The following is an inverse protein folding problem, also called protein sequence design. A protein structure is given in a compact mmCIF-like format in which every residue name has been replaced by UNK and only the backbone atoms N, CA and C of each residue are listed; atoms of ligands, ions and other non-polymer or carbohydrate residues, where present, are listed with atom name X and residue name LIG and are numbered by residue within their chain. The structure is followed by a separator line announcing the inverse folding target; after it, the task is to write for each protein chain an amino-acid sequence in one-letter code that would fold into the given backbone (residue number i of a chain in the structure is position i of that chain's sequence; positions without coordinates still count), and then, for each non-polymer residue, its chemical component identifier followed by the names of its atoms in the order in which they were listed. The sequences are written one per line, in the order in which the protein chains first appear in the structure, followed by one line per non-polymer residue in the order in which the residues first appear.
data_IF_003541385899
#
_entry.id   IF_003541385899
#
_cell.length_a   1.000
_cell.length_b   1.000
_cell.length_c   1.000
_cell.angle_alpha   90.00
_cell.angle_beta   90.00
_cell.angle_gamma   90.00
#
_symmetry.space_group_name_H-M   'P 1'
#
loop_
_entity.id
_entity.type
_entity.pdbx_description
1 polymer ?
#
# COMPACT_ATOMS: atom_id res chain seq x y z
N UNK A 1 12.67 5.30 -1.61
CA UNK A 1 12.01 4.86 -2.41
C UNK A 1 12.63 4.58 -3.97
N UNK A 2 14.43 5.27 -3.94
CA UNK A 2 14.59 4.80 -5.40
C UNK A 2 15.51 3.40 -5.55
N UNK A 3 15.79 2.65 -4.13
CA UNK A 3 15.99 1.13 -4.11
C UNK A 3 14.88 0.36 -4.93
N UNK A 4 13.92 0.46 -4.22
CA UNK A 4 12.45 -0.32 -4.45
C UNK A 4 12.43 -0.22 -6.35
N UNK A 5 13.37 0.75 -6.80
CA UNK A 5 13.07 0.93 -8.47
C UNK A 5 13.82 -0.18 -9.21
N UNK A 6 14.75 -0.75 -8.68
CA UNK A 6 15.76 -1.25 -9.28
C UNK A 6 15.19 -2.70 -9.59
N UNK A 7 14.36 -3.27 -9.16
CA UNK A 7 13.64 -4.73 -8.96
C UNK A 7 11.92 -4.32 -9.15
N UNK A 8 11.04 -3.63 -8.74
CA UNK A 8 10.53 -3.43 -9.22
C UNK A 8 9.49 -3.36 -10.49
N UNK A 9 8.15 -4.12 -11.12
CA UNK A 9 8.23 -4.05 -12.42
C UNK A 9 7.76 -2.25 -12.10
N UNK A 10 7.82 -1.92 -11.75
CA UNK A 10 7.47 -0.22 -11.73
C UNK A 10 6.06 0.34 -10.83
N UNK A 11 5.70 1.23 -11.18
CA UNK A 11 4.26 1.86 -10.69
C UNK A 11 3.05 0.80 -11.01
N UNK A 12 3.22 0.49 -12.43
CA UNK A 12 2.33 -0.57 -13.15
C UNK A 12 2.08 -1.63 -12.42
N UNK A 13 2.85 -2.02 -11.68
CA UNK A 13 3.04 -3.55 -10.75
C UNK A 13 2.33 -2.64 -9.56
N UNK A 14 2.04 -1.97 -9.00
CA UNK A 14 1.65 -1.43 -7.57
C UNK A 14 0.15 -1.53 -7.48
N UNK A 15 -0.48 -2.64 -6.58
CA UNK A 15 -1.81 -2.23 -6.54
C UNK A 15 -2.62 -1.40 -5.73
N UNK A 16 -2.64 -0.27 -4.99
CA UNK A 16 -3.14 0.16 -4.05
C UNK A 16 -4.27 1.19 -4.82
N UNK A 17 -5.64 1.12 -3.68
CA UNK A 17 -6.69 1.81 -3.56
C UNK A 17 -6.57 3.30 -4.05
N UNK A 18 -5.23 4.00 -3.43
CA UNK A 18 -5.50 5.64 -3.62
C UNK A 18 -5.48 5.85 -5.20
N UNK A 19 -4.64 5.37 -5.95
CA UNK A 19 -5.31 5.80 -7.70
C UNK A 19 -6.95 5.55 -8.25
N UNK A 20 -7.15 4.13 -7.95
CA UNK A 20 -8.55 4.18 -8.14
C UNK A 20 -9.49 5.28 -7.16
N UNK A 21 -9.41 5.28 -5.87
CA UNK A 21 -10.00 6.77 -5.22
C UNK A 21 -9.70 7.74 -5.32
N UNK A 22 -8.92 8.33 -5.80
CA UNK A 22 -8.57 9.52 -6.78
C UNK A 22 -9.37 9.76 -8.01
N UNK A 23 -9.67 8.36 -8.96
CA UNK A 23 -10.21 8.84 -10.49
C UNK A 23 -11.72 8.43 -9.91
N UNK A 24 -12.07 7.48 -8.63
CA UNK A 24 -13.40 7.83 -8.20
C UNK A 24 -13.87 9.21 -8.00
N UNK A 25 -13.01 9.91 -7.26
CA UNK A 25 -12.81 11.66 -6.84
C UNK A 25 -13.18 12.25 -7.84
N UNK A 26 -12.32 12.37 -8.70
CA UNK A 26 -12.27 12.98 -9.99
C UNK A 26 -13.76 12.61 -10.80
N UNK A 27 -14.07 11.58 -10.73
CA UNK A 27 -15.51 11.79 -11.37
C UNK A 27 -16.52 12.37 -10.47
N UNK A 28 -16.58 12.24 -9.43
CA UNK A 28 -17.49 12.78 -8.38
C UNK A 28 -17.72 14.13 -8.05
N UNK A 29 -16.29 14.97 -8.23
CA UNK A 29 -16.14 16.35 -8.03
C UNK A 29 -15.62 16.93 -8.85
N UNK A 30 -15.34 16.92 -9.66
CA UNK A 30 -14.82 17.35 -11.25
C UNK A 30 -15.96 17.95 -11.89
N UNK A 31 -15.76 19.53 -11.65
CA UNK A 31 -16.49 20.03 -12.80
C UNK A 31 -16.22 20.36 -13.82
N UNK A 32 -15.27 20.35 -13.98
CA UNK A 32 -13.98 20.75 -15.24
C UNK A 32 -12.93 19.73 -15.59
N UNK A 33 -12.60 19.36 -16.52
CA UNK A 33 -11.67 18.11 -17.09
C UNK A 33 -10.33 18.17 -16.27
N UNK A 34 -9.88 19.41 -16.08
CA UNK A 34 -8.63 19.74 -15.40
C UNK A 34 -8.34 20.43 -14.11
N UNK A 35 -10.11 19.93 -13.17
CA UNK A 35 -9.85 20.42 -11.92
C UNK A 35 -8.87 19.53 -11.02
N UNK A 36 -8.19 20.25 -10.46
CA UNK A 36 -7.41 19.51 -9.54
C UNK A 36 -8.28 19.33 -8.55
N UNK A 37 -8.22 17.82 -8.07
CA UNK A 37 -9.48 17.16 -6.68
C UNK A 37 -8.38 17.00 -6.10
N UNK A 38 -9.00 17.66 -4.81
CA UNK A 38 -8.39 17.40 -2.97
C UNK A 38 -8.37 16.09 -2.49
N UNK A 39 -7.70 15.30 -2.34
CA UNK A 39 -7.83 13.83 -1.07
C UNK A 39 -8.98 14.33 -0.14
N UNK A 40 -9.66 13.45 0.10
CA UNK A 40 -10.81 13.67 0.92
C UNK A 40 -11.04 12.59 1.70
N UNK A 41 -11.45 12.07 3.13
CA UNK A 41 -11.92 10.65 3.70
C UNK A 41 -13.39 10.62 3.84
N UNK A 42 -14.11 11.38 3.43
CA UNK A 42 -15.21 11.81 3.61
C UNK A 42 -15.87 10.61 2.62
N UNK A 43 -15.66 10.30 1.27
CA UNK A 43 -15.84 9.41 -0.04
C UNK A 43 -15.55 8.47 0.50
N UNK A 44 -14.55 7.74 0.90
CA UNK A 44 -13.69 6.35 1.17
C UNK A 44 -15.59 5.42 0.96
N UNK A 45 -16.46 5.50 2.21
CA UNK A 45 -16.99 4.92 2.61
C UNK A 45 -17.97 4.46 0.77
N UNK A 46 -18.45 5.43 0.63
CA UNK A 46 -19.31 5.67 -0.72
C UNK A 46 -18.37 4.67 -2.31
N UNK A 47 -16.92 5.09 -1.72
CA UNK A 47 -16.09 3.88 -2.79
C UNK A 47 -16.10 2.93 -2.57
N UNK A 48 -15.76 2.38 -1.38
CA UNK A 48 -16.03 0.90 -1.39
C UNK A 48 -17.13 0.59 -1.56
N UNK A 49 -18.67 1.33 -1.21
CA UNK A 49 -20.21 0.53 -1.67
C UNK A 49 -19.84 0.26 -3.35
N UNK A 50 -19.22 1.58 -3.97
CA UNK A 50 -19.10 1.32 -5.49
C UNK A 50 -18.12 0.34 -5.97
N UNK A 51 -17.08 -0.03 -5.32
CA UNK A 51 -16.29 -0.82 -5.61
C UNK A 51 -15.71 -2.08 -4.72
N UNK A 52 -16.26 -2.50 -4.41
CA UNK A 52 -16.35 -3.88 -3.28
C UNK A 52 -15.09 -4.74 -3.27
N UNK A 53 -14.31 -4.90 -4.31
CA UNK A 53 -12.95 -5.68 -4.06
C UNK A 53 -12.58 -4.49 -3.11
N UNK A 54 -11.79 -3.50 -2.78
CA UNK A 54 -11.17 -2.66 -2.15
C UNK A 54 -11.92 -2.91 -0.30
N UNK A 55 -12.72 -3.56 -0.51
CA UNK A 55 -13.83 -3.44 1.18
C UNK A 55 -12.26 -4.49 1.88
N UNK A 56 -12.01 -5.83 1.15
CA UNK A 56 -10.74 -6.90 1.57
C UNK A 56 -9.48 -6.20 1.65
N UNK A 57 -9.13 -4.93 1.14
CA UNK A 57 -7.90 -4.45 1.45
C UNK A 57 -7.72 -3.17 1.84
N UNK A 58 -9.04 -3.01 2.90
CA UNK A 58 -9.11 -1.38 3.89
C UNK A 58 -9.32 -2.32 4.98
N UNK A 59 -9.03 -1.20 5.95
CA UNK A 59 -10.23 -1.20 7.12
C UNK A 59 -10.57 0.37 7.69
N UNK A 60 -11.79 0.73 8.04
CA UNK A 60 -12.31 2.10 7.72
C UNK A 60 -12.97 2.23 9.48
N UNK A 61 -13.04 3.68 9.54
CA UNK A 61 -13.54 3.74 10.54
C UNK A 61 -14.84 4.91 10.31
N UNK A 62 -15.91 4.63 9.54
CA UNK A 62 -17.36 5.09 9.07
C UNK A 62 -17.68 6.11 9.78
N UNK A 63 -17.24 6.71 11.18
CA UNK A 63 -17.88 7.85 11.65
C UNK A 63 -17.00 9.12 11.49
N UNK A 64 -15.30 8.42 11.16
CA UNK A 64 -14.31 9.51 11.28
C UNK A 64 -14.28 9.60 9.58
N UNK A 65 -14.43 8.72 8.94
CA UNK A 65 -14.62 9.33 7.27
C UNK A 65 -15.61 10.41 7.00
N UNK A 66 -17.26 9.86 7.81
CA UNK A 66 -17.88 11.01 7.67
C UNK A 66 -17.36 12.43 8.28
N UNK A 67 -16.14 12.79 9.40
CA UNK A 67 -15.49 13.69 10.14
C UNK A 67 -14.35 14.50 9.30
N UNK A 68 -14.08 13.73 7.92
CA UNK A 68 -12.91 13.40 7.38
C UNK A 68 -11.94 14.04 7.96
N UNK A 69 -11.43 12.78 8.95
CA UNK A 69 -10.41 12.77 10.04
C UNK A 69 -9.50 11.66 9.61
N UNK A 70 -8.03 11.70 9.23
CA UNK A 70 -7.03 10.81 9.30
C UNK A 70 -7.61 9.37 9.79
N UNK A 71 -7.87 9.20 10.90
CA UNK A 71 -8.72 7.95 11.78
C UNK A 71 -9.68 7.48 11.00
N UNK A 72 -10.21 7.72 9.65
CA UNK A 72 -10.97 6.95 8.84
C UNK A 72 -10.14 5.63 8.24
N UNK A 73 -8.87 5.79 8.49
CA UNK A 73 -8.57 4.76 7.54
C UNK A 73 -7.10 3.74 8.51
N UNK A 74 -8.02 3.08 8.86
CA UNK A 74 -7.20 2.68 10.29
C UNK A 74 -6.16 1.52 9.59
N UNK A 75 -6.25 0.72 8.55
CA UNK A 75 -5.38 0.17 7.85
C UNK A 75 -5.83 -0.46 6.31
N UNK A 76 -4.73 -0.59 5.88
CA UNK A 76 -4.69 -1.14 3.90
C UNK A 76 -3.75 -1.57 4.09
N UNK A 77 -3.96 -2.44 2.56
CA UNK A 77 -2.90 -3.41 2.01
C UNK A 77 -2.82 -2.39 0.72
N UNK A 78 -1.20 -2.56 0.23
CA UNK A 78 -0.88 -2.18 -1.39
C UNK A 78 0.18 -3.46 -1.31
N UNK A 79 0.26 -3.91 -3.07
CA UNK A 79 0.99 -4.78 -3.04
C UNK A 79 1.94 -4.34 -4.39
N UNK A 80 3.08 -4.64 -4.05
CA UNK A 80 4.13 -4.32 -5.78
C UNK A 80 4.87 -5.25 -6.33
N UNK A 81 4.70 -5.46 -7.91
CA UNK A 81 5.50 -6.57 -7.79
C UNK A 81 6.90 -6.87 -8.17
N UNK A 82 7.65 -7.58 -8.55
CA UNK A 82 9.22 -7.74 -8.37
C UNK A 82 9.78 -8.21 -9.56
N UNK A 83 10.93 -7.83 -10.14
CA UNK A 83 11.48 -8.59 -11.51
C UNK A 83 12.47 -9.78 -10.71
N UNK A 84 12.93 -10.34 -11.71
CA UNK A 84 14.06 -10.76 -11.76
C UNK A 84 14.94 -11.44 -10.71
N UNK A 85 14.33 -11.46 -9.18
CA UNK A 85 14.89 -12.14 -8.01
C UNK A 85 13.84 -13.05 -7.79
N UNK A 86 14.46 -14.83 -8.74
CA UNK A 86 13.65 -15.89 -7.84
C UNK A 86 14.55 -16.46 -7.02
N UNK A 87 15.58 -16.86 -6.92
CA UNK A 87 16.28 -17.09 -5.83
C UNK A 87 16.12 -16.62 -4.97
N UNK A 88 16.32 -17.83 -3.40
CA UNK A 88 16.01 -17.12 -2.43
C UNK A 88 17.29 -16.34 -1.70
N UNK A 89 18.81 -16.90 -2.15
CA UNK A 89 19.64 -15.59 -1.82
C UNK A 89 19.78 -14.45 -2.01
N UNK A 90 19.19 -14.12 -3.37
CA UNK A 90 18.59 -12.67 -3.91
C UNK A 90 17.45 -12.34 -3.00
N UNK A 91 16.59 -12.79 -2.71
CA UNK A 91 15.75 -12.41 -1.74
C UNK A 91 15.56 -11.73 -0.43
N UNK A 92 16.71 -11.95 0.12
CA UNK A 92 17.21 -12.20 1.69
C UNK A 92 17.55 -10.75 1.89
N UNK A 93 18.45 -9.74 1.34
CA UNK A 93 19.10 -8.76 1.56
C UNK A 93 17.68 -7.60 0.95
N UNK A 94 16.41 -8.18 0.04
CA UNK A 94 15.85 -7.26 -0.28
C UNK A 94 14.81 -7.30 0.51
N UNK A 95 14.75 -8.41 1.50
CA UNK A 95 13.01 -8.48 2.72
C UNK A 95 14.00 -7.28 3.69
N UNK A 96 15.43 -7.49 4.06
CA UNK A 96 15.66 -6.77 4.87
C UNK A 96 16.18 -5.50 4.27
N UNK A 97 15.97 -4.64 3.30
CA UNK A 97 15.27 -3.28 2.73
C UNK A 97 14.27 -2.93 3.12
N UNK A 98 13.54 -3.99 2.35
CA UNK A 98 12.08 -3.31 2.83
C UNK A 98 11.46 -2.96 4.47
N UNK A 99 12.37 -3.88 5.17
CA UNK A 99 12.18 -3.87 6.37
C UNK A 99 12.71 -2.64 7.22
N UNK A 100 13.99 -2.32 6.79
CA UNK A 100 14.19 -1.03 6.95
C UNK A 100 13.92 -0.03 6.42
N UNK A 101 12.95 0.17 5.00
CA UNK A 101 12.18 1.44 4.75
C UNK A 101 10.85 1.18 5.88
N UNK A 102 10.46 0.29 6.14
CA UNK A 102 9.19 0.22 7.20
C UNK A 102 9.82 0.60 8.72
N UNK A 103 10.69 0.47 9.11
CA UNK A 103 11.34 0.74 10.33
C UNK A 103 11.81 2.32 10.20
N UNK A 104 11.43 3.14 9.20
CA UNK A 104 12.01 4.41 8.92
C UNK A 104 10.55 5.28 9.57
N UNK A 105 9.38 4.54 9.46
CA UNK A 105 8.14 4.91 9.70
C UNK A 105 7.22 4.12 10.82
N UNK A 106 7.98 4.11 11.95
CA UNK A 106 7.39 3.22 13.08
C UNK A 106 5.73 3.43 13.57
N UNK A 107 5.65 4.92 13.63
CA UNK A 107 5.08 5.43 13.64
C UNK A 107 3.44 4.97 12.99
N UNK A 108 3.52 4.90 11.68
CA UNK A 108 3.05 3.89 10.60
C UNK A 108 2.13 2.94 10.70
N UNK A 109 3.47 1.75 11.49
CA UNK A 109 2.72 0.78 11.80
C UNK A 109 2.77 -0.60 10.26
N UNK A 110 3.82 -0.03 9.96
CA UNK A 110 4.03 -0.50 8.22
C UNK A 110 4.98 -2.01 8.36
N UNK A 111 4.39 -2.60 7.92
CA UNK A 111 5.15 -4.26 7.83
C UNK A 111 5.12 -4.74 6.38
N UNK A 112 6.27 -5.02 5.91
CA UNK A 112 6.67 -5.80 4.95
C UNK A 112 6.01 -7.11 4.83
N UNK A 113 5.53 -7.62 4.08
CA UNK A 113 5.21 -9.13 4.12
C UNK A 113 5.51 -9.98 2.57
N UNK A 114 5.86 -10.90 2.66
CA UNK A 114 6.36 -11.62 1.62
C UNK A 114 6.31 -13.18 1.75
N UNK A 115 5.53 -13.92 1.07
CA UNK A 115 5.89 -15.94 1.57
C UNK A 115 6.68 -16.07 2.02
N UNK A 116 7.79 -15.97 1.55
CA UNK A 116 9.49 -16.31 1.35
C UNK A 116 9.59 -15.44 2.92
N UNK A 117 9.15 -14.92 3.26
CA UNK A 117 9.23 -13.45 4.78
C UNK A 117 10.08 -14.82 5.77
N UNK A 118 9.22 -15.99 5.82
CA UNK A 118 8.77 -17.11 6.45
C UNK A 118 10.30 -17.98 6.75
N UNK A 119 10.58 -18.45 5.70
CA UNK A 119 12.47 -18.77 4.97
C UNK A 119 13.23 -17.73 5.35
N UNK A 120 13.15 -16.35 5.01
CA UNK A 120 13.94 -15.53 5.50
C UNK A 120 14.38 -15.71 7.15
N UNK A 121 13.51 -15.32 7.98
CA UNK A 121 13.52 -15.31 9.40
C UNK A 121 13.99 -16.63 9.81
N UNK A 122 13.69 -17.78 8.92
CA UNK A 122 15.04 -19.19 9.42
C UNK A 122 15.98 -19.13 9.02
N UNK A 123 16.54 -18.75 8.23
CA UNK A 123 17.84 -18.69 7.80
C UNK A 123 18.70 -17.50 8.44
N UNK A 124 18.32 -16.33 9.25
CA UNK A 124 18.69 -15.65 10.22
C UNK A 124 19.40 -16.01 11.33
N UNK A 125 18.14 -17.07 11.75
CA UNK A 125 19.21 -17.81 13.17
C UNK A 125 20.03 -18.53 13.13
N UNK A 126 20.38 -19.37 11.32
CA UNK A 126 21.67 -20.26 11.34
C UNK A 126 22.61 -19.74 11.25
N UNK A 127 23.18 -18.28 11.27
CA UNK A 127 24.20 -17.79 11.00
C UNK A 127 24.89 -16.12 12.12
N UNK A 128 24.04 -16.71 13.70
CA UNK A 128 24.98 -16.51 15.07
C UNK A 128 25.14 -17.45 15.35
#
# INVERSE_FOLDING_TARGET
MELLRNFSYGPESTFCFLKPYMDFLMFREAEEEDQAIVFTYAHIPDFLDSDSYWRGTMRTNETACALNEPSCLTSFLFTTGFTTLSSYREMFPLIQEWRAISNKHPDLGVYAYSERSTYADQVNFLVD
#
